data_IF_531174403530
#
_entry.id   IF_531174403530
#
_cell.length_a   1.000
_cell.length_b   1.000
_cell.length_c   1.000
_cell.angle_alpha   90.00
_cell.angle_beta   90.00
_cell.angle_gamma   90.00
#
_symmetry.space_group_name_H-M   'P 1'
#
loop_
_entity.id
_entity.type
_entity.pdbx_description
1 polymer ?
#
# COMPACT_ATOMS: atom_id res chain seq x y z
N UNK A 1 4.87 2.95 -30.35
CA UNK A 1 5.08 2.78 -29.45
C UNK A 1 6.28 3.83 -28.34
N UNK A 2 5.66 5.73 -28.45
CA UNK A 2 6.62 6.38 -28.00
C UNK A 2 6.25 6.40 -26.37
N UNK A 3 5.03 6.35 -25.68
CA UNK A 3 4.78 6.22 -24.39
C UNK A 3 4.29 5.16 -23.48
N UNK A 4 4.34 4.02 -24.12
CA UNK A 4 3.65 3.25 -23.22
C UNK A 4 4.93 1.50 -23.61
N UNK A 5 5.17 1.19 -22.56
CA UNK A 5 5.71 -0.49 -22.44
C UNK A 5 4.32 -1.26 -22.74
N UNK A 6 4.93 -1.72 -23.83
CA UNK A 6 4.19 -3.18 -24.15
C UNK A 6 4.24 -4.01 -22.40
N UNK A 7 2.51 -4.31 -22.32
CA UNK A 7 2.25 -5.27 -21.07
C UNK A 7 2.82 -6.31 -21.17
N UNK A 8 3.59 -6.38 -19.59
CA UNK A 8 4.18 -8.16 -19.41
C UNK A 8 3.15 -8.96 -19.03
N UNK A 9 2.00 -8.78 -18.04
CA UNK A 9 1.09 -9.24 -18.15
C UNK A 9 -0.41 -8.88 -18.15
N UNK A 10 -1.17 -9.61 -18.43
CA UNK A 10 -2.51 -9.54 -18.67
C UNK A 10 -3.45 -10.25 -17.83
N UNK A 11 -4.55 -9.49 -17.80
CA UNK A 11 -5.32 -10.01 -16.12
C UNK A 11 -6.73 -9.60 -17.01
N UNK A 12 -7.57 -10.88 -17.37
CA UNK A 12 -9.16 -10.54 -17.56
C UNK A 12 -10.28 -11.47 -16.70
N UNK A 13 -11.32 -10.37 -16.37
CA UNK A 13 -12.49 -11.42 -16.09
C UNK A 13 -13.20 -11.71 -17.10
N UNK A 14 -14.45 -12.61 -16.72
CA UNK A 14 -15.50 -13.31 -17.84
C UNK A 14 -14.90 -13.09 -19.15
N UNK A 15 -15.65 -12.56 -19.83
CA UNK A 15 -15.59 -12.20 -21.40
C UNK A 15 -13.80 -11.38 -21.99
N UNK A 16 -13.57 -10.41 -20.97
CA UNK A 16 -12.36 -10.06 -20.51
C UNK A 16 -10.91 -11.09 -20.51
N UNK A 17 -11.55 -12.18 -19.96
CA UNK A 17 -10.53 -13.09 -19.64
C UNK A 17 -10.04 -13.63 -20.84
N UNK A 18 -11.25 -14.13 -21.99
CA UNK A 18 -11.25 -14.55 -22.93
C UNK A 18 -10.90 -13.52 -24.03
N UNK A 19 -11.07 -12.77 -24.10
CA UNK A 19 -10.25 -11.68 -24.79
C UNK A 19 -8.49 -11.33 -24.02
N UNK A 20 -8.14 -11.51 -23.24
CA UNK A 20 -6.73 -11.44 -22.82
C UNK A 20 -5.91 -12.71 -23.48
N UNK A 21 -6.24 -13.72 -23.35
CA UNK A 21 -6.53 -15.06 -23.86
C UNK A 21 -5.86 -15.00 -25.17
N UNK A 22 -6.54 -14.60 -26.03
CA UNK A 22 -6.58 -14.38 -27.69
C UNK A 22 -5.57 -13.03 -27.75
N UNK A 23 -5.58 -12.55 -26.68
CA UNK A 23 -4.71 -11.41 -27.13
C UNK A 23 -3.09 -11.93 -26.85
N UNK A 24 -3.11 -12.75 -25.62
CA UNK A 24 -1.39 -12.66 -25.39
C UNK A 24 -0.56 -13.94 -26.73
N UNK A 25 -1.73 -14.65 -27.57
CA UNK A 25 -0.82 -15.00 -28.62
C UNK A 25 -0.61 -14.41 -29.39
N UNK A 26 -0.42 -12.59 -29.57
CA UNK A 26 -0.33 -11.92 -30.47
C UNK A 26 0.70 -10.50 -30.11
N UNK A 27 0.88 -10.86 -28.47
CA UNK A 27 1.89 -10.00 -27.31
C UNK A 27 2.93 -10.91 -26.99
N UNK A 28 3.92 -10.91 -28.25
CA UNK A 28 5.66 -11.52 -27.41
C UNK A 28 5.52 -11.18 -26.44
N UNK A 29 5.88 -9.87 -25.71
CA UNK A 29 6.59 -9.37 -24.53
C UNK A 29 5.60 -9.74 -23.09
N UNK A 30 4.25 -10.46 -23.20
CA UNK A 30 3.54 -10.75 -22.08
C UNK A 30 4.57 -12.58 -21.86
N UNK A 31 4.72 -12.53 -20.57
CA UNK A 31 4.97 -13.31 -19.84
C UNK A 31 4.30 -14.57 -19.20
N UNK A 32 3.36 -13.80 -18.95
CA UNK A 32 1.98 -14.20 -17.83
C UNK A 32 0.37 -13.76 -18.62
N UNK A 33 -0.45 -14.68 -18.55
CA UNK A 33 -1.84 -14.38 -18.20
C UNK A 33 -2.56 -14.82 -16.88
N UNK A 34 -3.63 -14.27 -16.55
CA UNK A 34 -4.55 -14.60 -15.59
C UNK A 34 -5.78 -14.30 -16.20
N UNK A 35 -6.90 -15.48 -15.81
CA UNK A 35 -8.43 -15.10 -16.29
C UNK A 35 -9.37 -15.43 -14.82
N UNK A 36 -10.25 -14.91 -14.93
CA UNK A 36 -10.96 -14.90 -13.61
C UNK A 36 -12.31 -15.02 -14.38
N UNK A 37 -13.11 -16.23 -13.75
CA UNK A 37 -14.76 -16.71 -14.10
C UNK A 37 -14.44 -16.80 -16.04
N UNK A 38 -13.48 -17.00 -16.73
CA UNK A 38 -13.20 -17.00 -17.74
C UNK A 38 -14.13 -17.79 -18.79
N UNK A 39 -15.04 -17.38 -19.79
CA UNK A 39 -15.75 -18.76 -20.79
C UNK A 39 -14.60 -19.39 -22.03
N UNK A 40 -14.76 -20.71 -22.07
CA UNK A 40 -13.36 -21.03 -23.32
C UNK A 40 -14.47 -20.71 -24.62
N UNK A 41 -15.98 -21.65 -24.43
CA UNK A 41 -16.75 -21.52 -25.70
C UNK A 41 -17.11 -19.84 -25.78
N UNK A 42 -16.98 -18.75 -25.94
CA UNK A 42 -17.27 -17.28 -26.39
C UNK A 42 -17.93 -16.86 -27.57
N UNK A 43 -18.84 -17.10 -28.15
CA UNK A 43 -19.28 -16.50 -29.32
C UNK A 43 -19.24 -14.72 -29.37
N UNK A 44 -18.62 -14.43 -29.63
CA UNK A 44 -18.09 -12.66 -30.32
C UNK A 44 -17.07 -12.36 -30.05
N UNK A 45 -15.80 -12.50 -29.30
CA UNK A 45 -15.19 -12.33 -29.38
C UNK A 45 -14.05 -12.52 -30.30
N UNK A 46 -13.27 -11.36 -31.47
CA UNK A 46 -12.62 -11.68 -32.53
C UNK A 46 -11.47 -13.13 -31.92
N UNK A 47 -11.50 -13.79 -32.96
CA UNK A 47 -10.55 -14.94 -32.40
C UNK A 47 -11.09 -16.14 -31.88
N UNK A 48 -11.87 -17.50 -32.24
CA UNK A 48 -12.34 -17.56 -31.16
C UNK A 48 -10.91 -18.84 -30.13
N UNK A 49 -11.41 -18.70 -29.04
CA UNK A 49 -9.92 -19.53 -28.19
C UNK A 49 -10.36 -21.13 -28.76
N UNK A 50 -9.36 -21.67 -29.26
CA UNK A 50 -9.11 -22.54 -29.86
C UNK A 50 -8.09 -23.46 -29.02
N UNK A 51 -8.18 -24.88 -28.29
CA UNK A 51 -7.23 -25.48 -27.81
C UNK A 51 -6.25 -25.46 -28.37
N UNK A 52 -5.93 -25.68 -29.61
CA UNK A 52 -4.34 -25.40 -30.08
C UNK A 52 -3.82 -23.69 -29.78
N UNK A 53 -4.42 -23.09 -29.72
CA UNK A 53 -4.08 -21.52 -29.62
C UNK A 53 -4.02 -21.47 -28.20
N UNK A 54 -4.02 -21.81 -27.29
CA UNK A 54 -3.92 -22.15 -25.73
C UNK A 54 -3.04 -22.17 -25.53
N UNK A 55 -2.42 -23.74 -25.97
CA UNK A 55 -1.86 -24.84 -25.64
C UNK A 55 -0.19 -24.26 -26.79
N UNK A 56 -0.54 -22.88 -27.85
CA UNK A 56 0.22 -22.75 -28.28
C UNK A 56 1.00 -21.38 -27.63
N UNK A 57 0.33 -20.79 -26.20
CA UNK A 57 0.63 -19.76 -25.67
C UNK A 57 2.06 -19.39 -24.86
N UNK A 58 2.82 -20.52 -24.94
CA UNK A 58 4.15 -20.46 -23.72
C UNK A 58 4.28 -19.75 -23.07
N UNK A 59 3.28 -18.64 -22.32
CA UNK A 59 3.15 -18.33 -21.13
C UNK A 59 2.68 -18.81 -19.84
N UNK A 60 2.99 -18.31 -19.07
CA UNK A 60 2.55 -19.15 -17.72
C UNK A 60 1.05 -18.34 -17.99
N UNK A 61 -0.24 -19.38 -17.34
CA UNK A 61 -1.19 -19.15 -16.84
C UNK A 61 -2.07 -19.58 -15.71
N UNK A 62 -2.35 -18.35 -15.06
CA UNK A 62 -3.56 -18.51 -14.09
C UNK A 62 -4.82 -18.45 -14.27
N UNK A 63 -5.60 -19.69 -14.08
CA UNK A 63 -7.21 -19.30 -14.15
C UNK A 63 -7.95 -19.57 -12.58
N UNK A 64 -8.61 -18.77 -12.39
CA UNK A 64 -9.76 -18.27 -11.37
C UNK A 64 -11.06 -18.96 -11.13
N UNK A 65 -11.52 -19.38 -10.57
CA UNK A 65 -12.76 -19.50 -11.44
C UNK A 65 -13.90 -19.95 -10.42
N UNK A 66 -15.27 -19.70 -9.81
CA UNK A 66 -15.56 -20.17 -8.66
C UNK A 66 -16.93 -21.36 -9.02
N UNK A 67 -16.49 -22.89 -8.64
CA UNK A 67 -17.28 -24.11 -8.30
C UNK A 67 -19.23 -23.57 -8.33
N UNK A 68 -19.14 -22.59 -7.89
CA UNK A 68 -20.49 -21.81 -7.40
C UNK A 68 -21.11 -20.88 -8.82
N UNK A 69 -20.25 -20.50 -9.65
CA UNK A 69 -20.38 -19.39 -10.50
C UNK A 69 -22.02 -19.78 -11.74
N UNK A 70 -22.79 -18.96 -11.42
CA UNK A 70 -24.08 -19.32 -12.55
C UNK A 70 -23.57 -18.37 -13.76
N UNK A 71 -23.42 -18.11 -13.62
CA UNK A 71 -22.90 -17.60 -15.31
C UNK A 71 -21.57 -17.94 -16.37
N UNK A 72 -20.65 -18.77 -15.96
CA UNK A 72 -20.06 -19.38 -16.68
C UNK A 72 -19.67 -20.79 -15.82
N UNK A 73 -20.08 -21.54 -16.42
CA UNK A 73 -19.33 -23.15 -15.58
C UNK A 73 -17.89 -22.92 -15.49
N UNK A 74 -17.97 -23.80 -14.29
CA UNK A 74 -16.42 -24.44 -14.00
C UNK A 74 -15.87 -25.30 -15.09
N UNK A 75 -16.59 -26.10 -15.69
CA UNK A 75 -16.24 -26.72 -16.90
C UNK A 75 -15.54 -25.75 -18.24
N UNK A 76 -16.10 -24.53 -18.05
CA UNK A 76 -14.77 -23.45 -19.52
C UNK A 76 -13.52 -23.30 -18.27
N UNK A 77 -13.34 -23.37 -17.65
CA UNK A 77 -12.19 -23.16 -16.99
C UNK A 77 -11.10 -24.42 -17.21
N UNK A 78 -11.56 -25.29 -16.76
CA UNK A 78 -11.46 -27.21 -16.73
C UNK A 78 -10.83 -27.16 -18.37
N UNK A 79 -11.37 -26.79 -18.95
CA UNK A 79 -11.24 -26.92 -20.55
C UNK A 79 -9.89 -25.95 -20.82
N UNK A 80 -10.20 -24.85 -20.12
CA UNK A 80 -8.99 -23.20 -20.49
C UNK A 80 -7.57 -24.57 -19.33
N UNK A 81 -7.78 -24.50 -18.41
CA UNK A 81 -6.45 -25.25 -17.64
C UNK A 81 -6.32 -26.57 -18.77
N UNK A 82 -6.95 -27.43 -18.79
CA UNK A 82 -6.74 -28.48 -19.72
C UNK A 82 -5.69 -28.23 -21.05
N UNK A 83 -6.20 -27.71 -21.93
CA UNK A 83 -5.12 -27.11 -23.06
C UNK A 83 -4.39 -26.40 -23.07
N UNK A 84 -3.91 -25.54 -21.79
CA UNK A 84 -2.59 -25.12 -21.86
C UNK A 84 -1.29 -25.68 -21.27
N UNK A 85 -0.33 -25.38 -21.58
CA UNK A 85 1.04 -25.84 -21.51
C UNK A 85 1.17 -25.06 -19.95
N UNK A 86 2.19 -25.94 -19.36
CA UNK A 86 3.56 -25.41 -17.97
C UNK A 86 3.86 -24.19 -18.63
N UNK A 87 4.25 -23.62 -17.67
CA UNK A 87 3.94 -23.12 -16.19
C UNK A 87 2.56 -23.12 -16.19
N UNK A 88 1.31 -23.92 -15.23
CA UNK A 88 -0.14 -23.34 -15.65
C UNK A 88 -0.43 -23.09 -13.89
N UNK A 89 -1.38 -22.61 -13.52
CA UNK A 89 -1.92 -22.82 -12.11
C UNK A 89 -3.45 -22.47 -12.00
N UNK A 90 -4.32 -23.32 -10.76
CA UNK A 90 -5.64 -22.97 -11.01
C UNK A 90 -6.11 -22.90 -9.49
N UNK A 91 -7.22 -21.65 -9.24
CA UNK A 91 -7.63 -21.49 -8.18
C UNK A 91 -8.90 -20.98 -8.10
N UNK A 92 -9.82 -22.54 -6.96
CA UNK A 92 -10.63 -22.50 -6.39
C UNK A 92 -11.20 -21.45 -5.94
N UNK A 93 -12.53 -20.47 -6.40
CA UNK A 93 -12.96 -19.54 -5.72
C UNK A 93 -14.32 -19.74 -5.09
N UNK A 94 -13.98 -20.56 -4.29
CA UNK A 94 -15.78 -21.54 -3.33
C UNK A 94 -15.81 -19.99 -3.12
N UNK A 95 -17.32 -19.93 -3.23
CA UNK A 95 -18.42 -19.43 -2.55
C UNK A 95 -18.60 -18.00 -2.95
N UNK A 96 -17.44 -18.03 -3.94
CA UNK A 96 -17.33 -16.72 -5.01
C UNK A 96 -18.73 -16.19 -6.14
N UNK A 97 -19.34 -15.11 -6.07
CA UNK A 97 -19.80 -14.75 -7.24
C UNK A 97 -19.74 -14.39 -8.70
N UNK A 98 -20.03 -14.49 -9.76
CA UNK A 98 -19.51 -14.52 -10.83
C UNK A 98 -18.68 -13.02 -11.06
N UNK A 99 -18.91 -11.68 -10.16
CA UNK A 99 -19.01 -10.71 -10.43
C UNK A 99 -18.06 -10.25 -9.17
N UNK A 100 -17.80 -11.07 -8.32
CA UNK A 100 -16.87 -10.83 -6.85
C UNK A 100 -17.31 -9.79 -6.14
N UNK A 101 -18.94 -9.97 -6.17
CA UNK A 101 -19.32 -8.76 -5.18
C UNK A 101 -18.92 -8.39 -4.25
N UNK A 102 -18.43 -9.45 -3.34
CA UNK A 102 -17.74 -9.07 -1.96
C UNK A 102 -16.38 -8.92 -1.70
N UNK A 103 -16.18 -7.90 -1.30
CA UNK A 103 -14.88 -7.05 -1.45
C UNK A 103 -13.83 -8.21 -0.59
N UNK A 104 -14.10 -8.98 -0.34
CA UNK A 104 -12.93 -9.84 0.76
C UNK A 104 -12.52 -11.20 -0.56
N UNK A 105 -13.68 -11.51 -1.75
CA UNK A 105 -13.21 -12.44 -2.61
C UNK A 105 -12.26 -11.58 -3.97
N UNK A 106 -12.75 -10.32 -4.20
CA UNK A 106 -12.00 -9.10 -4.64
C UNK A 106 -10.41 -9.00 -4.49
N UNK A 107 -10.41 -8.71 -2.77
CA UNK A 107 -9.21 -8.69 -2.29
C UNK A 107 -8.17 -10.44 -2.09
N UNK A 108 -9.10 -11.01 -2.19
CA UNK A 108 -8.23 -12.33 -2.26
C UNK A 108 -7.69 -12.91 -3.86
N UNK A 109 -8.11 -12.73 -4.71
CA UNK A 109 -8.11 -12.67 -6.05
C UNK A 109 -6.59 -11.63 -6.31
N UNK A 110 -6.84 -10.57 -5.57
CA UNK A 110 -5.93 -9.69 -5.96
C UNK A 110 -4.27 -9.97 -5.34
N UNK A 111 -4.72 -10.13 -4.02
CA UNK A 111 -3.34 -11.34 -3.36
C UNK A 111 -2.96 -12.38 -4.08
N UNK A 112 -3.37 -13.74 -4.31
CA UNK A 112 -2.92 -14.56 -4.97
C UNK A 112 -2.27 -14.22 -6.33
N UNK A 113 -3.27 -13.63 -7.13
CA UNK A 113 -2.47 -13.12 -8.46
C UNK A 113 -0.94 -12.11 -8.53
N UNK A 114 -1.15 -10.94 -7.35
CA UNK A 114 0.62 -10.40 -6.83
C UNK A 114 1.46 -11.53 -6.89
N UNK A 115 0.99 -12.16 -5.74
CA UNK A 115 1.93 -13.29 -4.89
C UNK A 115 2.43 -14.28 -6.27
N UNK A 116 1.66 -14.62 -7.50
CA UNK A 116 1.91 -15.55 -8.60
C UNK A 116 2.31 -14.82 -9.59
N UNK A 117 2.40 -13.71 -9.77
CA UNK A 117 2.88 -12.73 -11.40
C UNK A 117 3.97 -11.93 -10.18
N UNK A 118 4.73 -12.02 -8.97
CA UNK A 118 5.87 -11.76 -8.87
C UNK A 118 7.12 -12.94 -8.90
N UNK A 119 6.62 -13.94 -9.48
CA UNK A 119 7.49 -15.41 -10.34
C UNK A 119 8.06 -15.10 -11.30
N UNK A 120 7.21 -14.24 -12.40
CA UNK A 120 7.37 -14.32 -13.79
C UNK A 120 7.71 -12.40 -14.34
N UNK A 121 7.08 -11.55 -13.79
CA UNK A 121 7.58 -10.12 -13.59
C UNK A 121 9.01 -9.78 -13.10
N UNK A 122 9.99 -9.02 -13.83
CA UNK A 122 11.12 -9.12 -13.34
C UNK A 122 11.13 -8.38 -11.89
N UNK A 123 12.10 -9.14 -11.02
CA UNK A 123 12.15 -8.20 -9.83
C UNK A 123 12.18 -6.52 -10.34
N UNK A 124 11.51 -5.72 -9.32
CA UNK A 124 11.84 -4.51 -9.75
C UNK A 124 13.35 -4.30 -9.27
N UNK A 125 14.21 -3.82 -10.26
CA UNK A 125 15.82 -3.88 -9.31
C UNK A 125 15.37 -3.02 -7.58
N UNK A 126 15.93 -4.54 -7.02
CA UNK A 126 16.13 -4.29 -5.67
C UNK A 126 17.52 -3.58 -5.94
N UNK A 127 18.03 -2.41 -5.86
CA UNK A 127 19.23 -1.74 -6.03
C UNK A 127 19.50 -2.31 -4.77
N UNK A 128 21.06 -3.02 -5.06
CA UNK A 128 21.49 -3.83 -3.59
C UNK A 128 21.57 -2.97 -2.68
N UNK A 129 20.65 -2.88 -1.55
CA UNK A 129 20.38 -1.82 -0.43
C UNK A 129 21.97 -1.93 0.23
N UNK A 130 22.62 -0.95 0.35
CA UNK A 130 23.38 -0.52 1.48
C UNK A 130 23.29 -0.85 2.53
N UNK A 131 23.70 -2.23 3.50
CA UNK A 131 23.50 -3.11 4.42
C UNK A 131 23.43 -2.06 5.71
N UNK A 132 24.03 -0.63 5.26
CA UNK A 132 24.41 -0.26 6.64
C UNK A 132 24.12 1.27 6.37
N UNK A 133 22.92 2.07 6.21
CA UNK A 133 22.31 2.87 6.42
C UNK A 133 22.44 3.37 7.83
N UNK A 134 23.06 4.74 8.55
CA UNK A 134 23.05 4.90 9.84
C UNK A 134 21.95 5.34 10.03
N UNK A 135 21.52 5.07 11.89
CA UNK A 135 20.54 5.87 12.37
C UNK A 135 20.76 7.40 12.61
N UNK A 136 19.62 7.53 11.79
CA UNK A 136 19.15 9.06 11.98
C UNK A 136 19.50 9.34 10.13
N UNK A 137 20.07 9.15 9.64
CA UNK A 137 19.34 9.23 8.27
C UNK A 137 18.24 8.58 7.35
N UNK A 138 17.76 9.98 6.25
CA UNK A 138 16.86 9.14 5.17
C UNK A 138 16.59 9.44 4.19
N UNK A 139 16.50 8.06 3.19
CA UNK A 139 16.62 8.82 1.72
C UNK A 139 15.25 8.57 1.33
N UNK A 140 15.16 9.78 0.68
CA UNK A 140 13.74 9.78 -0.05
C UNK A 140 13.63 9.52 -1.53
N UNK A 141 13.35 9.23 -2.34
CA UNK A 141 13.17 9.20 -3.49
C UNK A 141 11.74 9.20 -4.63
N UNK A 142 11.79 10.10 -5.14
CA UNK A 142 10.59 10.02 -5.91
C UNK A 142 10.92 10.33 -7.92
N UNK A 143 10.04 9.98 -8.51
CA UNK A 143 10.33 9.97 -9.98
C UNK A 143 9.53 11.80 -10.26
N UNK A 144 10.18 12.46 -11.32
CA UNK A 144 9.43 13.69 -11.53
C UNK A 144 8.06 13.53 -11.95
N UNK A 145 7.49 12.59 -12.22
CA UNK A 145 6.04 12.48 -12.29
C UNK A 145 5.07 12.07 -11.16
N UNK A 146 4.23 12.87 -10.60
CA UNK A 146 3.43 12.30 -9.60
C UNK A 146 4.46 13.29 -8.08
N UNK A 147 3.32 12.93 -7.00
CA UNK A 147 3.85 12.96 -5.54
C UNK A 147 4.32 11.44 -5.24
N UNK A 148 4.21 10.42 -5.13
CA UNK A 148 4.96 9.57 -4.54
C UNK A 148 6.12 9.19 -4.41
N UNK A 149 6.54 9.09 -3.09
CA UNK A 149 7.86 8.84 -2.55
C UNK A 149 8.09 7.78 -2.36
N UNK A 150 9.69 7.47 -2.01
CA UNK A 150 10.04 6.18 -1.86
C UNK A 150 10.80 6.72 -0.91
N UNK A 151 10.27 6.37 0.88
CA UNK A 151 11.30 7.04 2.33
C UNK A 151 11.79 5.35 2.81
N UNK A 152 13.24 5.71 2.69
CA UNK A 152 14.03 4.87 3.17
C UNK A 152 14.98 5.10 4.63
N UNK A 153 14.71 4.41 5.39
CA UNK A 153 15.71 4.77 6.90
C UNK A 153 15.93 3.36 7.46
N UNK A 154 17.57 2.89 7.55
CA UNK A 154 18.06 1.93 7.82
C UNK A 154 17.91 0.75 6.42
N UNK A 155 17.36 -0.34 7.33
CA UNK A 155 16.71 -1.26 6.08
C UNK A 155 15.09 -1.20 6.40
N UNK A 156 14.52 0.06 6.69
CA UNK A 156 12.87 -0.42 6.21
C UNK A 156 12.63 0.79 5.31
N UNK A 157 11.62 0.40 4.01
CA UNK A 157 11.06 1.27 3.38
C UNK A 157 9.52 1.06 3.55
N UNK A 158 9.44 2.64 3.08
CA UNK A 158 7.87 2.95 3.60
C UNK A 158 7.25 3.96 2.25
N UNK A 159 5.98 4.46 1.40
CA UNK A 159 6.05 5.81 0.64
C UNK A 159 5.41 6.53 1.55
N UNK A 160 6.08 7.91 1.18
CA UNK A 160 4.81 8.84 1.57
C UNK A 160 4.52 9.42 0.17
N UNK A 161 2.82 9.95 0.52
CA UNK A 161 2.19 10.82 -1.19
C UNK A 161 1.31 11.65 -0.57
N UNK A 162 0.86 12.00 -1.87
CA UNK A 162 -0.21 12.98 -1.65
C UNK A 162 -1.70 12.36 -1.93
N UNK A 163 -2.63 12.89 -1.33
CA UNK A 163 -4.11 12.69 -1.85
C UNK A 163 -4.66 12.81 -2.71
N UNK A 164 -5.56 11.94 -4.09
CA UNK A 164 -5.84 11.98 -5.00
C UNK A 164 -6.52 13.78 -4.86
N UNK A 165 -7.07 14.16 -4.56
CA UNK A 165 -7.49 15.87 -4.35
C UNK A 165 -6.28 16.88 -4.74
N UNK A 166 -5.28 16.09 -4.21
CA UNK A 166 -4.05 17.37 -4.74
C UNK A 166 -3.06 16.47 -5.28
N UNK A 167 -3.15 15.67 -6.54
CA UNK A 167 -2.98 15.28 -7.46
C UNK A 167 -1.96 14.33 -7.16
N UNK A 168 -1.67 13.28 -6.08
CA UNK A 168 -1.09 12.62 -5.69
C UNK A 168 -2.33 11.43 -6.15
N UNK A 169 -1.05 9.84 -5.20
CA UNK A 169 -1.84 8.42 -5.65
C UNK A 169 -2.50 7.79 -4.21
N UNK A 170 -2.55 8.47 -3.34
CA UNK A 170 -3.63 8.48 -2.09
C UNK A 170 -2.31 7.19 -1.49
N UNK A 171 -1.31 6.30 -2.05
CA UNK A 171 -0.71 4.88 -1.55
C UNK A 171 0.39 5.42 -0.42
N UNK A 172 0.51 6.52 0.52
CA UNK A 172 1.10 6.64 1.02
C UNK A 172 0.74 7.74 2.09
N UNK A 173 0.85 7.76 3.52
CA UNK A 173 0.96 9.29 4.12
C UNK A 173 1.64 10.27 3.60
N UNK A 174 0.76 11.61 3.49
CA UNK A 174 0.77 12.95 3.36
C UNK A 174 2.58 13.28 4.26
N UNK A 175 3.45 14.23 3.73
CA UNK A 175 4.53 14.63 4.67
C UNK A 175 4.27 15.13 5.75
N UNK A 176 3.25 16.25 5.97
CA UNK A 176 2.41 16.28 7.40
C UNK A 176 1.78 15.29 8.15
N UNK A 177 1.45 14.12 8.11
CA UNK A 177 0.74 12.98 8.29
C UNK A 177 1.81 12.49 8.83
N UNK A 178 3.56 12.05 8.12
CA UNK A 178 4.54 11.49 8.57
C UNK A 178 5.35 11.73 9.91
N UNK A 179 5.45 13.75 9.66
CA UNK A 179 6.17 14.33 11.10
C UNK A 179 4.84 13.88 12.11
N UNK A 180 3.32 14.15 12.10
CA UNK A 180 2.22 14.07 12.85
C UNK A 180 2.68 12.30 13.57
N UNK A 181 3.11 11.37 12.56
CA UNK A 181 3.17 9.94 13.08
C UNK A 181 4.64 10.13 13.67
N UNK A 182 5.74 10.66 13.44
CA UNK A 182 6.77 11.09 14.25
C UNK A 182 6.67 11.41 15.76
N UNK A 183 6.26 12.22 16.27
CA UNK A 183 5.67 12.82 16.97
C UNK A 183 5.05 12.18 18.03
N UNK A 184 3.54 11.11 17.65
CA UNK A 184 2.57 10.48 17.83
C UNK A 184 3.93 9.25 18.37
N UNK A 185 4.19 8.39 17.59
CA UNK A 185 5.19 7.70 18.00
C UNK A 185 6.13 7.56 19.37
N UNK A 186 6.65 8.79 18.86
CA UNK A 186 7.33 9.61 20.00
C UNK A 186 6.91 9.80 21.49
N UNK A 187 5.80 10.24 20.93
CA UNK A 187 5.12 10.53 22.68
C UNK A 187 4.85 9.05 23.41
N UNK A 188 4.24 8.41 22.42
CA UNK A 188 3.46 6.48 23.00
C UNK A 188 4.58 5.99 23.51
N UNK A 189 5.69 6.03 23.14
CA UNK A 189 7.31 5.53 23.61
C UNK A 189 7.29 5.80 24.89
N UNK A 190 7.72 7.29 25.19
CA UNK A 190 7.75 7.99 26.05
C UNK A 190 7.22 7.79 26.73
N UNK A 191 5.91 7.32 27.06
CA UNK A 191 4.88 7.44 28.48
C UNK A 191 5.20 6.00 28.56
N UNK A 192 4.92 4.74 28.02
CA UNK A 192 5.40 3.75 28.13
C UNK A 192 6.44 3.69 28.91
N UNK A 193 7.41 3.86 28.44
CA UNK A 193 8.74 3.60 29.27
C UNK A 193 8.51 4.44 30.39
N UNK A 194 8.21 5.38 30.73
CA UNK A 194 7.49 6.25 32.05
C UNK A 194 6.97 5.72 32.75
N UNK A 195 6.09 5.07 32.25
CA UNK A 195 5.03 3.87 33.17
C UNK A 195 5.86 2.51 33.56
N UNK A 196 6.85 2.06 32.89
CA UNK A 196 6.91 1.19 33.13
C UNK A 196 8.38 1.34 33.93
N UNK A 197 9.05 2.39 33.99
CA UNK A 197 10.01 2.39 34.96
C UNK A 197 10.17 2.75 36.62
N UNK A 198 8.20 3.05 36.67
CA UNK A 198 7.21 3.32 37.55
C UNK A 198 6.64 2.61 38.24
N UNK A 199 6.60 1.20 37.33
CA UNK A 199 5.41 -0.12 37.73
C UNK A 199 4.15 0.61 37.23
N UNK A 200 3.63 0.96 37.07
CA UNK A 200 2.18 1.52 36.76
C UNK A 200 1.72 0.53 36.03
N UNK A 201 0.33 0.66 36.14
CA UNK A 201 -0.39 -0.38 35.33
C UNK A 201 -1.12 -0.15 34.28
N UNK A 202 -0.28 0.71 32.98
CA UNK A 202 -0.56 1.11 32.05
C UNK A 202 -0.67 -0.02 30.85
N UNK A 203 -1.30 -0.25 30.41
CA UNK A 203 -2.00 -1.34 29.22
C UNK A 203 -1.83 -0.73 27.98
N UNK A 204 -1.91 0.12 27.58
CA UNK A 204 -2.22 0.88 26.21
C UNK A 204 -2.33 2.67 25.99
N UNK A 205 -1.80 2.80 25.25
CA UNK A 205 -1.60 4.53 24.92
C UNK A 205 -2.29 4.77 23.48
N UNK A 206 -2.97 5.74 23.26
CA UNK A 206 -3.46 6.33 21.84
C UNK A 206 -3.70 7.53 21.92
N UNK A 207 -2.95 8.14 20.77
CA UNK A 207 -2.07 9.25 20.91
C UNK A 207 -2.71 9.92 19.43
N UNK A 208 -4.16 10.68 18.93
CA UNK A 208 -4.44 11.12 17.68
C UNK A 208 -3.80 13.00 17.90
N UNK A 209 -3.10 13.13 16.77
CA UNK A 209 -2.76 14.24 16.11
C UNK A 209 -3.06 14.46 15.12
N UNK A 210 -3.46 16.37 15.30
CA UNK A 210 -3.80 17.07 14.04
C UNK A 210 -3.62 18.23 13.94
N UNK A 211 -2.77 18.29 12.58
CA UNK A 211 -2.06 20.16 12.27
C UNK A 211 -2.93 20.47 11.57
N UNK A 212 -2.76 21.91 12.04
CA UNK A 212 -3.68 23.15 11.06
C UNK A 212 -2.97 24.42 11.20
N UNK A 213 -3.00 25.57 10.17
CA UNK A 213 -2.53 26.32 10.23
C UNK A 213 -3.87 27.48 10.84
N UNK A 214 -2.97 28.30 11.37
CA UNK A 214 -4.26 29.51 12.54
C UNK A 214 -3.64 30.87 12.59
N UNK A 215 -4.93 31.85 12.28
CA UNK A 215 -3.84 33.47 12.40
C UNK A 215 -3.16 33.76 13.35
N UNK A 216 -2.09 34.06 13.91
CA UNK A 216 -1.53 34.40 14.73
C UNK A 216 -2.20 35.13 16.21
N UNK A 217 -3.52 36.04 15.45
CA UNK A 217 -4.32 36.68 16.41
C UNK A 217 -5.30 36.03 17.13
N UNK A 218 -5.45 34.52 16.52
CA UNK A 218 -6.15 33.52 17.07
C UNK A 218 -6.20 32.69 18.10
N UNK A 219 -4.61 33.43 18.35
CA UNK A 219 -3.87 32.33 19.06
C UNK A 219 -3.69 32.75 20.51
N UNK A 220 -4.49 32.11 21.49
CA UNK A 220 -4.47 32.38 23.19
C UNK A 220 -2.89 32.49 23.75
N UNK A 221 -1.77 32.11 23.05
CA UNK A 221 -0.36 31.54 23.67
C UNK A 221 0.41 31.68 22.66
N UNK A 222 0.39 32.73 21.74
CA UNK A 222 1.79 32.70 20.62
C UNK A 222 2.04 34.45 20.62
N UNK A 223 3.56 34.59 21.11
CA UNK A 223 4.44 35.85 21.25
C UNK A 223 4.34 36.49 20.04
N UNK A 224 3.48 36.33 18.91
CA UNK A 224 4.25 36.92 17.67
C UNK A 224 2.84 37.53 16.80
N UNK A 225 3.24 38.91 16.56
CA UNK A 225 1.69 40.06 15.94
C UNK A 225 1.38 39.65 14.58
N UNK A 226 2.26 39.12 14.28
CA UNK A 226 2.14 39.01 12.31
C UNK A 226 2.28 36.89 11.67
N UNK A 227 1.05 36.94 11.23
CA UNK A 227 1.76 35.82 10.24
C UNK A 227 0.29 34.45 10.95
N UNK A 228 0.45 33.32 9.44
CA UNK A 228 0.10 32.30 10.40
C UNK A 228 0.99 31.62 11.08
N UNK A 229 0.31 30.40 11.85
CA UNK A 229 0.73 29.91 13.32
C UNK A 229 0.45 28.08 12.39
N UNK A 230 1.65 27.24 12.46
CA UNK A 230 1.15 25.97 12.77
C UNK A 230 0.71 25.35 13.88
N UNK A 231 -0.48 24.59 13.94
CA UNK A 231 -0.69 24.19 15.73
C UNK A 231 -1.12 22.82 14.87
N UNK A 232 -0.21 22.43 16.19
CA UNK A 232 -0.56 20.65 16.41
C UNK A 232 -1.61 20.37 17.79
N UNK A 233 -2.28 19.78 17.54
CA UNK A 233 -3.32 19.28 18.51
C UNK A 233 -2.96 17.83 18.71
N UNK A 234 -3.14 17.72 20.34
CA UNK A 234 -2.67 16.26 20.85
C UNK A 234 -3.41 15.65 22.04
N UNK A 235 -4.25 14.64 21.36
CA UNK A 235 -4.84 13.85 22.22
C UNK A 235 -4.65 12.41 22.87
N UNK A 236 -4.51 12.48 24.11
CA UNK A 236 -3.89 11.06 24.48
C UNK A 236 -4.47 10.42 25.51
N UNK A 237 -5.22 9.23 25.14
CA UNK A 237 -5.96 8.14 25.68
C UNK A 237 -5.31 7.10 26.33
N UNK A 238 -5.56 7.45 27.56
CA UNK A 238 -4.79 6.44 28.53
C UNK A 238 -5.00 4.98 29.29
N UNK A 239 -5.28 3.56 28.59
CA UNK A 239 -6.22 2.68 29.70
C UNK A 239 -5.26 1.86 30.43
N UNK A 240 -5.77 1.52 31.48
CA UNK A 240 -4.92 1.02 32.53
C UNK A 240 -5.36 1.17 34.01
N UNK A 241 -5.92 0.88 35.01
CA UNK A 241 -5.87 0.99 36.22
C UNK A 241 -5.02 1.79 37.30
N UNK A 242 -4.87 3.60 36.40
CA UNK A 242 -4.05 4.54 36.59
C UNK A 242 -5.00 5.31 37.79
N UNK A 243 -4.43 5.60 38.54
CA UNK A 243 -4.84 6.69 39.78
C UNK A 243 -4.50 8.38 38.66
N UNK A 244 -5.73 9.45 39.39
CA UNK A 244 -5.78 10.41 38.57
C UNK A 244 -4.28 11.58 38.56
N UNK A 245 -3.65 11.26 39.80
CA UNK A 245 -2.20 11.81 40.05
C UNK A 245 -1.28 10.91 38.64
N UNK A 246 -1.26 9.44 38.92
CA UNK A 246 -0.98 9.18 37.79
C UNK A 246 -1.15 9.17 36.14
N UNK A 247 -2.29 9.68 36.12
CA UNK A 247 -2.43 9.82 34.47
C UNK A 247 -2.70 11.57 34.29
N UNK A 248 -2.59 12.31 35.33
CA UNK A 248 -2.11 14.05 35.39
C UNK A 248 -0.48 13.95 34.81
N UNK A 249 0.16 12.83 35.86
CA UNK A 249 1.65 13.04 35.77
C UNK A 249 1.60 12.30 34.18
N UNK A 250 1.28 11.68 33.68
CA UNK A 250 1.50 10.98 32.06
C UNK A 250 0.98 12.03 31.11
N UNK A 251 0.15 13.01 31.44
CA UNK A 251 -0.03 14.22 30.82
C UNK A 251 0.93 15.17 30.77
N UNK A 252 1.64 15.25 31.56
CA UNK A 252 2.59 16.24 31.71
C UNK A 252 4.30 15.37 31.24
N UNK A 253 4.29 14.35 31.29
CA UNK A 253 5.34 13.29 30.34
C UNK A 253 5.28 13.61 29.13
N UNK A 254 3.71 13.60 28.59
CA UNK A 254 3.46 13.41 27.06
C UNK A 254 4.01 14.69 26.36
N UNK A 255 4.70 15.63 26.93
CA UNK A 255 5.37 17.22 26.13
C UNK A 255 6.94 17.00 26.24
N UNK A 256 7.26 15.68 26.89
CA UNK A 256 8.38 15.84 26.82
C UNK A 256 9.51 15.05 25.94
N UNK A 257 9.11 14.14 25.44
CA UNK A 257 9.23 13.34 24.54
C UNK A 257 10.52 13.70 23.35
N UNK A 258 11.54 13.40 23.08
CA UNK A 258 12.57 14.03 22.03
C UNK A 258 12.28 14.93 20.81
N UNK A 259 11.17 14.37 19.80
CA UNK A 259 10.69 14.91 18.69
C UNK A 259 9.92 15.98 19.00
N UNK A 260 8.75 15.69 20.75
CA UNK A 260 8.04 17.33 20.73
C UNK A 260 9.37 18.38 21.21
N UNK A 261 10.33 18.03 21.73
CA UNK A 261 11.33 19.31 22.11
C UNK A 261 11.53 19.59 20.65
N UNK A 262 12.12 18.34 19.66
CA UNK A 262 12.79 19.07 18.72
C UNK A 262 12.50 20.17 17.99
N UNK A 263 10.84 20.38 18.02
CA UNK A 263 9.88 20.75 17.52
C UNK A 263 9.73 22.35 17.66
N UNK A 264 10.08 22.35 19.41
CA UNK A 264 9.55 23.28 19.88
C UNK A 264 11.07 24.12 20.13
N UNK A 265 12.40 23.77 19.80
CA UNK A 265 13.69 24.08 19.21
C UNK A 265 14.17 24.94 18.28
N UNK A 266 14.91 25.71 18.39
CA UNK A 266 15.42 25.97 17.19
C UNK A 266 15.98 25.48 16.09
N UNK A 267 15.82 24.76 15.21
CA UNK A 267 16.19 24.09 14.48
C UNK A 267 16.88 24.87 12.88
N UNK A 268 18.26 24.10 12.49
CA UNK A 268 18.56 24.57 11.88
C UNK A 268 18.74 23.62 10.04
N UNK A 269 18.06 24.20 9.09
CA UNK A 269 18.40 23.15 8.08
C UNK A 269 19.41 23.82 7.33
N UNK A 270 20.34 22.66 6.97
CA UNK A 270 21.10 23.01 5.90
C UNK A 270 20.68 22.18 4.44
N UNK A 271 21.20 23.07 3.36
CA UNK A 271 20.87 22.32 1.83
C UNK A 271 22.64 22.34 1.23
N UNK A 272 22.78 21.23 0.91
CA UNK A 272 23.91 21.50 -0.61
C UNK A 272 23.10 20.36 -1.84
N UNK A 273 23.60 20.99 -2.31
CA UNK A 273 23.19 20.49 -4.27
C UNK A 273 24.55 19.25 -4.71
N UNK A 274 24.30 18.32 -4.82
CA UNK A 274 25.30 17.52 -5.08
C UNK A 274 25.48 16.68 -6.38
#
# INVERSE_FOLDING_TARGET
RVHHRTPTLLVGHSRGGTAVLAAATRIPETVGVATIGAPFHSSGVAGALDTDGIGQLKKALLVFHSPQDNVVSIDDAREIFVAARHPKSFVSLDGADHLLGRRSDARYVAKVLAAWASRYLPEEPTEELPEDMPEGEVVVEGKTSGFLQHVRARNLTFTSDEPLEKGGTNVGPNPYELLLAGLGACTSMTLKLYAGRKEWPLDSVRVTLRHDRVHAQDCEDCDKDTGMIDVIEKKVELEGNLSEEQRERLLQISARCPVHRTLLNEIKILSELV
#
